data_IF_859751965199
#
_entry.id   IF_859751965199
#
_cell.length_a   1.000
_cell.length_b   1.000
_cell.length_c   1.000
_cell.angle_alpha   90.00
_cell.angle_beta   90.00
_cell.angle_gamma   90.00
#
_symmetry.space_group_name_H-M   'P 1'
#
loop_
_entity.id
_entity.type
_entity.pdbx_description
1 polymer ?
#
# COMPACT_ATOMS: atom_id res chain seq x y z
N UNK A 1 -7.06 -14.81 -3.13
CA UNK A 1 -7.12 -13.78 -2.29
C UNK A 1 -7.51 -12.53 -2.84
N UNK A 2 -8.92 -12.08 -1.92
CA UNK A 2 -9.19 -10.84 -2.81
C UNK A 2 -9.27 -10.19 -1.78
N UNK A 3 -9.75 -8.78 -2.30
CA UNK A 3 -10.12 -7.73 -1.45
C UNK A 3 -11.29 -7.09 -2.37
N UNK A 4 -12.48 -6.58 -1.44
CA UNK A 4 -14.02 -6.36 -2.56
C UNK A 4 -14.12 -5.00 -1.91
N UNK A 5 -14.38 -4.33 -2.63
CA UNK A 5 -15.08 -2.77 -2.22
C UNK A 5 -16.20 -3.43 -2.26
N UNK A 6 -16.27 -2.40 -0.97
CA UNK A 6 -17.87 -2.25 -0.28
C UNK A 6 -18.34 -0.49 -1.08
N UNK A 7 -19.62 -0.80 -1.36
CA UNK A 7 -20.54 0.01 -2.06
C UNK A 7 -20.44 1.67 -1.08
N UNK A 8 -20.10 2.44 -1.67
CA UNK A 8 -20.14 4.04 -1.10
C UNK A 8 -20.47 5.06 -1.65
N UNK A 9 -20.95 6.13 -1.48
CA UNK A 9 -20.87 7.13 -2.67
C UNK A 9 -19.94 8.16 -2.84
N UNK A 10 -19.08 8.34 -1.75
CA UNK A 10 -17.61 9.10 -2.02
C UNK A 10 -16.34 8.58 -1.67
N UNK A 11 -16.34 7.59 -0.32
CA UNK A 11 -15.33 7.13 -0.01
C UNK A 11 -14.79 5.75 -0.75
N UNK A 12 -14.10 5.38 -1.07
CA UNK A 12 -13.49 3.38 -1.00
C UNK A 12 -13.51 2.92 0.23
N UNK A 13 -14.40 1.87 0.40
CA UNK A 13 -14.40 0.68 1.70
C UNK A 13 -13.58 -0.28 1.04
N UNK A 14 -12.62 -0.69 1.66
CA UNK A 14 -11.83 -1.83 1.05
C UNK A 14 -11.92 -2.88 2.49
N UNK A 15 -12.69 -4.47 2.04
CA UNK A 15 -12.74 -5.49 2.89
C UNK A 15 -11.40 -6.42 2.74
N UNK A 16 -10.40 -6.88 3.09
CA UNK A 16 -9.57 -7.77 2.78
C UNK A 16 -9.68 -9.05 3.63
N UNK A 17 -9.43 -10.17 3.18
CA UNK A 17 -8.90 -11.25 3.25
C UNK A 17 -7.81 -11.53 3.02
N UNK A 18 -7.02 -12.41 4.07
CA UNK A 18 -5.32 -12.21 3.82
C UNK A 18 -4.95 -13.32 5.10
N UNK A 19 -4.25 -14.37 4.80
CA UNK A 19 -3.81 -15.20 5.38
C UNK A 19 -3.12 -14.79 6.87
N UNK A 20 -2.14 -14.13 6.84
CA UNK A 20 -1.26 -12.97 7.42
C UNK A 20 -1.60 -11.95 7.25
N UNK A 21 -0.55 -11.14 8.57
CA UNK A 21 -0.32 -9.75 8.13
C UNK A 21 0.30 -9.02 7.10
N UNK A 22 1.31 -9.75 7.04
CA UNK A 22 2.53 -9.27 5.60
C UNK A 22 1.31 -9.14 4.67
N UNK A 23 0.65 -10.25 4.20
CA UNK A 23 -0.51 -10.17 3.23
C UNK A 23 -1.33 -9.04 3.08
N UNK A 24 -1.82 -9.16 4.15
CA UNK A 24 -3.14 -8.34 4.39
C UNK A 24 -2.69 -6.62 4.07
N UNK A 25 -1.40 -6.28 4.88
CA UNK A 25 -0.56 -4.91 4.01
C UNK A 25 -0.20 -4.66 2.50
N UNK A 26 -0.16 -6.03 2.21
CA UNK A 26 0.48 -6.35 0.57
C UNK A 26 -0.92 -5.87 -0.22
N UNK A 27 -1.60 -6.58 0.08
CA UNK A 27 -3.13 -6.32 -0.71
C UNK A 27 -4.00 -5.00 -0.38
N UNK A 28 -3.53 -4.27 0.74
CA UNK A 28 -4.06 -3.03 0.86
C UNK A 28 -3.37 -2.50 0.25
N UNK A 29 -2.03 -2.24 -0.12
CA UNK A 29 -1.56 -1.53 -1.45
C UNK A 29 -1.63 -1.78 -2.41
N UNK A 30 -2.39 -3.21 -3.09
CA UNK A 30 -2.66 -3.39 -4.45
C UNK A 30 -3.99 -2.71 -4.75
N UNK A 31 -4.88 -2.62 -3.43
CA UNK A 31 -5.98 -2.08 -3.85
C UNK A 31 -5.93 -0.32 -4.36
N UNK A 32 -5.13 -0.09 -3.20
CA UNK A 32 -5.11 1.62 -3.11
C UNK A 32 -4.32 2.15 -4.51
N UNK A 33 -3.33 1.58 -5.01
CA UNK A 33 -2.64 1.34 -6.47
C UNK A 33 -3.89 1.56 -7.58
N UNK A 34 -4.81 0.17 -7.24
CA UNK A 34 -5.57 0.11 -8.41
C UNK A 34 -6.67 1.05 -8.17
N UNK A 35 -7.37 1.50 -7.05
CA UNK A 35 -8.25 2.50 -6.87
C UNK A 35 -7.96 3.62 -7.50
N UNK A 36 -6.25 4.36 -7.99
CA UNK A 36 -5.74 5.16 -8.96
C UNK A 36 -5.62 4.77 -10.12
N UNK A 37 -5.14 3.84 -10.84
CA UNK A 37 -4.46 3.40 -11.97
C UNK A 37 -4.43 1.82 -12.46
N UNK A 38 -4.77 1.55 -13.22
CA UNK A 38 -4.46 -0.01 -13.91
C UNK A 38 -2.66 -0.60 -13.75
N UNK A 39 -2.70 -1.01 -12.73
CA UNK A 39 -1.21 -1.36 -12.24
C UNK A 39 -1.06 -2.61 -13.75
N UNK A 40 -1.85 -3.31 -14.12
CA UNK A 40 -1.64 -3.82 -15.00
C UNK A 40 -0.73 -3.74 -16.29
N UNK A 41 -0.95 -1.98 -16.56
CA UNK A 41 0.00 -1.26 -17.40
C UNK A 41 1.16 -1.10 -17.27
N UNK A 42 1.54 -1.01 -15.75
CA UNK A 42 2.69 -0.42 -15.56
C UNK A 42 4.25 -1.11 -16.05
N UNK A 43 4.93 -0.41 -16.73
CA UNK A 43 6.25 -0.95 -16.63
C UNK A 43 7.61 -0.65 -15.47
N UNK A 44 8.16 -1.31 -15.05
CA UNK A 44 9.22 -1.59 -14.09
C UNK A 44 10.39 -0.83 -14.78
N UNK A 45 10.58 0.31 -14.78
CA UNK A 45 11.96 1.12 -15.47
C UNK A 45 12.12 1.53 -14.17
N UNK A 46 12.24 2.13 -13.05
CA UNK A 46 12.27 2.97 -12.94
C UNK A 46 12.16 2.48 -10.87
N UNK A 47 12.68 2.51 -9.85
CA UNK A 47 11.69 2.24 -8.46
C UNK A 47 12.34 3.40 -7.60
N UNK A 48 11.30 3.29 -6.17
CA UNK A 48 11.63 4.36 -5.21
C UNK A 48 11.26 3.88 -4.02
N UNK A 49 12.38 4.43 -3.00
CA UNK A 49 12.20 3.99 -1.71
C UNK A 49 11.59 4.64 -0.52
N UNK A 50 10.60 4.45 0.11
CA UNK A 50 9.74 5.14 1.49
C UNK A 50 9.83 4.32 2.29
N UNK A 51 9.37 4.82 3.54
CA UNK A 51 9.34 4.33 4.99
C UNK A 51 7.74 5.14 5.64
N UNK A 52 7.08 3.92 6.36
CA UNK A 52 6.42 4.22 6.99
C UNK A 52 5.98 3.86 8.37
N UNK A 53 6.03 4.68 9.76
CA UNK A 53 5.51 4.39 10.89
C UNK A 53 4.18 4.49 11.80
N UNK A 54 4.58 3.48 12.54
CA UNK A 54 3.04 3.84 13.64
C UNK A 54 3.50 3.30 15.10
N UNK A 55 2.79 3.73 15.64
CA UNK A 55 3.08 3.19 17.33
C UNK A 55 2.28 1.97 17.74
N UNK A 56 1.49 1.30 16.49
CA UNK A 56 0.93 0.49 16.57
C UNK A 56 0.35 0.20 15.40
N UNK A 57 -0.12 -1.46 14.90
CA UNK A 57 -0.42 -2.08 14.24
C UNK A 57 -1.56 -0.89 13.21
N UNK A 58 -1.91 -0.43 14.10
CA UNK A 58 -3.22 0.10 13.31
C UNK A 58 -3.53 1.75 12.74
N UNK A 59 -2.39 1.83 13.14
CA UNK A 59 -1.48 3.68 12.74
C UNK A 59 -0.27 3.12 11.73
N UNK A 60 0.06 1.93 12.03
CA UNK A 60 1.06 1.45 10.57
C UNK A 60 -0.03 1.10 9.43
N UNK A 61 -0.77 0.78 9.52
CA UNK A 61 -1.77 0.64 8.32
C UNK A 61 -2.19 2.17 7.84
N UNK A 62 -2.35 2.77 8.73
CA UNK A 62 -2.82 4.70 8.22
C UNK A 62 -1.66 4.88 7.61
N UNK A 63 -0.32 4.92 8.27
CA UNK A 63 0.71 5.84 7.71
C UNK A 63 1.20 5.18 6.48
N UNK A 64 0.68 3.60 6.45
CA UNK A 64 1.27 2.96 4.93
C UNK A 64 0.09 3.11 4.05
N UNK A 65 -0.81 3.21 3.78
CA UNK A 65 -2.08 3.52 2.53
C UNK A 65 -2.02 5.34 2.68
N UNK A 66 -1.27 6.21 3.39
CA UNK A 66 -0.97 7.58 3.34
C UNK A 66 -0.19 7.64 2.45
N UNK A 67 1.06 6.96 2.66
CA UNK A 67 2.86 7.24 1.43
C UNK A 67 1.84 6.79 0.05
N UNK A 68 1.20 5.64 -0.04
CA UNK A 68 0.81 5.19 -1.13
C UNK A 68 0.46 6.15 -2.16
N UNK A 69 -0.52 6.68 -1.88
CA UNK A 69 -1.23 7.70 -2.52
C UNK A 69 0.00 9.40 -2.77
N UNK A 70 1.00 9.29 -1.84
CA UNK A 70 1.73 10.02 -1.75
C UNK A 70 2.78 10.42 -2.94
N UNK A 71 3.18 8.88 -2.85
CA UNK A 71 3.88 8.25 -3.70
C UNK A 71 3.43 8.29 -5.32
N UNK A 72 2.30 8.35 -5.71
CA UNK A 72 1.47 7.85 -6.77
C UNK A 72 1.38 9.31 -7.36
N UNK A 73 0.34 10.10 -6.77
CA UNK A 73 -0.41 11.26 -6.83
C UNK A 73 1.08 12.19 -6.99
N UNK A 74 1.48 12.68 -5.53
CA UNK A 74 2.16 13.75 -5.32
C UNK A 74 3.63 14.01 -6.35
N UNK A 75 4.38 12.78 -5.87
CA UNK A 75 5.59 12.26 -6.78
C UNK A 75 5.31 11.72 -8.19
N UNK A 76 4.24 11.63 -8.11
CA UNK A 76 3.64 11.02 -9.91
C UNK A 76 4.36 9.81 -10.55
N UNK A 77 4.52 9.25 -9.32
CA UNK A 77 5.31 7.55 -9.64
C UNK A 77 3.86 6.84 -10.12
N UNK A 78 4.21 6.06 -10.75
CA UNK A 78 3.31 5.00 -11.23
C UNK A 78 3.95 3.88 -10.58
N UNK A 79 3.08 2.94 -9.82
CA UNK A 79 3.50 1.67 -9.57
C UNK A 79 2.63 0.76 -9.80
N UNK A 80 4.16 -0.30 -10.22
CA UNK A 80 3.24 -1.68 -11.02
C UNK A 80 3.16 -3.00 -9.82
N UNK A 81 4.16 -2.76 -8.34
CA UNK A 81 4.50 -3.47 -7.73
C UNK A 81 5.26 -3.11 -6.72
N UNK A 82 4.81 -3.38 -4.92
CA UNK A 82 5.74 -2.97 -4.42
C UNK A 82 6.65 -4.07 -3.21
N UNK A 83 7.91 -4.24 -2.89
CA UNK A 83 8.10 -4.87 -1.88
C UNK A 83 8.42 -4.46 -0.85
N UNK A 84 7.87 -4.88 0.77
CA UNK A 84 8.01 -4.10 1.51
C UNK A 84 8.94 -5.42 2.76
N UNK A 85 9.31 -5.06 4.06
CA UNK A 85 9.15 -5.69 5.00
C UNK A 85 8.66 -4.86 5.99
N UNK A 86 8.10 -5.40 7.37
CA UNK A 86 7.85 -4.94 8.44
C UNK A 86 8.53 -5.26 9.80
N UNK A 87 9.03 -4.27 10.36
CA UNK A 87 9.43 -4.54 11.53
C UNK A 87 9.13 -4.68 12.74
N UNK A 88 9.12 -4.84 14.37
CA UNK A 88 9.48 -4.44 15.30
C UNK A 88 10.07 -3.98 16.12
N UNK A 89 10.09 -2.50 16.91
CA UNK A 89 10.91 -2.23 17.67
C UNK A 89 10.32 -1.22 18.87
N UNK A 90 10.15 -0.57 19.65
CA UNK A 90 9.55 0.25 20.39
C UNK A 90 8.62 0.62 19.29
N UNK A 91 8.74 1.13 18.22
CA UNK A 91 7.27 1.13 17.07
C UNK A 91 7.57 0.05 15.91
N UNK A 92 6.27 0.15 15.43
CA UNK A 92 6.20 -0.09 14.19
C UNK A 92 6.92 -0.01 12.62
N UNK A 93 7.72 -0.25 11.68
CA UNK A 93 8.06 0.27 10.30
C UNK A 93 7.86 -0.70 9.36
N UNK A 94 7.38 0.18 8.42
CA UNK A 94 7.66 -0.67 7.16
C UNK A 94 8.26 0.48 6.41
N UNK A 95 9.45 -0.77 5.67
CA UNK A 95 10.70 -0.18 4.80
C UNK A 95 10.02 -0.74 3.64
N UNK A 96 9.82 0.23 2.61
CA UNK A 96 9.15 -0.35 1.18
C UNK A 96 9.96 -0.01 -0.12
N UNK A 97 9.99 -0.49 -0.86
CA UNK A 97 10.03 -0.06 -2.03
C UNK A 97 9.31 -0.46 -3.56
N UNK A 98 8.69 0.58 -4.13
CA UNK A 98 8.18 0.33 -5.50
C UNK A 98 8.36 0.35 -6.81
N UNK A 99 8.38 -0.33 -7.66
CA UNK A 99 8.40 -0.51 -8.84
C UNK A 99 7.41 -0.05 -10.19
N UNK A 100 8.03 0.44 -10.88
CA UNK A 100 7.23 1.35 -11.78
C UNK A 100 7.62 2.07 -13.28
#
# INVERSE_FOLDING_TARGET
>A
MSYKFLDHATDAIIEINAKDLKEAFSVAADAVINLTLDQDKVEEKENKEFVAQGKDLYYLLFSWLEEIPFVLITEGFAIKRIEFSIEKKDFYEIKAKAFG
#
